data_IF_118791420343
#
_entry.id   IF_118791420343
#
_cell.length_a   1.000
_cell.length_b   1.000
_cell.length_c   1.000
_cell.angle_alpha   90.00
_cell.angle_beta   90.00
_cell.angle_gamma   90.00
#
_symmetry.space_group_name_H-M   'P 1'
#
loop_
_entity.id
_entity.type
_entity.pdbx_description
1 polymer ?
#
# COMPACT_ATOMS: atom_id res chain seq x y z
N UNK A 1 -14.53 10.78 19.47
CA UNK A 1 -14.41 9.19 19.58
C UNK A 1 -13.20 8.81 19.50
N UNK A 2 -12.71 8.41 20.03
CA UNK A 2 -11.26 7.24 20.34
C UNK A 2 -10.96 6.35 19.16
N UNK A 3 -10.81 5.81 18.27
CA UNK A 3 -10.38 5.82 16.89
C UNK A 3 -9.26 4.58 17.08
N UNK A 4 -8.96 4.30 18.60
CA UNK A 4 -7.36 3.10 19.19
C UNK A 4 -8.80 1.96 18.99
N UNK A 5 -7.47 1.07 17.56
CA UNK A 5 -8.17 0.11 17.17
C UNK A 5 -7.98 -1.30 18.07
N UNK A 6 -9.09 -2.09 19.21
CA UNK A 6 -8.37 -2.62 20.04
C UNK A 6 -8.59 -4.20 19.61
N UNK A 7 -8.38 -4.29 18.23
CA UNK A 7 -8.78 -5.96 17.83
C UNK A 7 -7.27 -5.58 16.45
N UNK A 8 -7.06 -6.96 16.41
CA UNK A 8 -5.77 -7.24 15.35
C UNK A 8 -6.22 -7.19 13.91
N UNK A 9 -5.78 -6.35 13.12
CA UNK A 9 -6.51 -6.14 11.62
C UNK A 9 -5.67 -6.56 10.96
N UNK A 10 -6.70 -7.57 9.40
CA UNK A 10 -5.49 -7.57 8.52
C UNK A 10 -5.66 -6.37 7.49
N UNK A 11 -4.46 -6.39 7.25
CA UNK A 11 -3.92 -5.46 5.94
C UNK A 11 -3.48 -6.04 4.83
N UNK A 12 -4.97 -6.22 3.49
CA UNK A 12 -4.27 -6.85 2.51
C UNK A 12 -3.48 -5.86 1.56
N UNK A 13 -2.52 -5.72 0.85
CA UNK A 13 -1.90 -4.86 -0.10
C UNK A 13 -2.05 -5.76 -1.24
N UNK A 14 -2.13 -5.34 -2.57
CA UNK A 14 -2.67 -5.79 -3.92
C UNK A 14 -1.90 -4.74 -5.11
N UNK A 15 -1.08 -5.16 -6.00
CA UNK A 15 -0.97 -4.57 -7.01
C UNK A 15 -1.14 -5.40 -8.57
N UNK A 16 -2.11 -4.88 -9.08
CA UNK A 16 -2.53 -5.02 -10.19
C UNK A 16 -1.84 -4.13 -11.49
N UNK A 17 -1.56 -4.72 -12.44
CA UNK A 17 -0.84 -4.06 -13.66
C UNK A 17 -2.41 -3.01 -14.11
N UNK A 18 -1.89 -1.41 -14.59
CA UNK A 18 -2.69 -0.92 -15.10
C UNK A 18 -3.48 -0.90 -16.14
N UNK A 19 -2.73 -1.62 -17.15
CA UNK A 19 -2.65 -1.80 -17.97
C UNK A 19 -3.72 -3.08 -18.91
N UNK A 20 -4.42 -3.78 -17.98
CA UNK A 20 -5.15 -5.37 -18.59
C UNK A 20 -6.34 -4.97 -17.74
N UNK A 21 -7.03 -5.69 -19.01
CA UNK A 21 -8.53 -5.81 -18.82
C UNK A 21 -9.59 -6.71 -17.81
N UNK A 22 -8.93 -7.94 -17.64
CA UNK A 22 -9.12 -9.31 -16.70
C UNK A 22 -8.14 -8.71 -15.55
N UNK A 23 -9.49 -8.55 -14.55
CA UNK A 23 -8.39 -8.37 -13.01
C UNK A 23 -7.62 -9.41 -12.50
N UNK A 24 -7.73 -10.60 -12.74
CA UNK A 24 -7.03 -11.89 -12.50
C UNK A 24 -5.55 -12.02 -12.78
N UNK A 25 -5.41 -11.56 -14.18
CA UNK A 25 -4.75 -11.33 -15.27
C UNK A 25 -3.38 -10.18 -15.01
N UNK A 26 -4.43 -9.13 -14.23
CA UNK A 26 -3.68 -7.58 -13.79
C UNK A 26 -3.28 -7.83 -12.42
N UNK A 27 -3.05 -9.12 -11.37
CA UNK A 27 -2.88 -9.29 -10.32
C UNK A 27 -1.19 -9.62 -10.74
N UNK A 28 -0.49 -8.80 -10.07
CA UNK A 28 1.30 -8.91 -9.81
C UNK A 28 1.41 -9.29 -8.77
N UNK A 29 0.69 -8.59 -7.75
CA UNK A 29 1.66 -8.80 -6.43
C UNK A 29 0.74 -8.95 -5.13
N UNK A 30 0.19 -9.70 -4.24
CA UNK A 30 -0.57 -10.05 -3.17
C UNK A 30 0.11 -10.16 -1.55
N UNK A 31 0.28 -8.86 -0.70
CA UNK A 31 0.74 -9.28 0.28
C UNK A 31 -0.18 -8.83 1.26
N UNK A 32 -0.08 -9.38 2.71
CA UNK A 32 -1.14 -9.49 3.90
C UNK A 32 -0.33 -9.18 4.96
N UNK A 33 -0.46 -8.34 5.90
CA UNK A 33 0.16 -8.13 7.04
C UNK A 33 -1.29 -7.66 8.00
N UNK A 34 -0.66 -8.74 9.54
CA UNK A 34 -1.12 -8.99 10.63
C UNK A 34 -1.02 -7.10 11.35
N UNK A 35 -2.11 -6.80 11.84
CA UNK A 35 -1.52 -5.58 12.28
C UNK A 35 -2.26 -5.87 13.88
N UNK A 36 -1.54 -5.68 15.01
CA UNK A 36 -1.88 -5.95 15.99
C UNK A 36 -2.84 -4.48 16.96
N UNK A 37 -3.79 -4.54 17.75
CA UNK A 37 -4.31 -3.37 17.99
C UNK A 37 -3.39 -2.01 19.03
N UNK A 38 -3.40 -1.21 18.55
CA UNK A 38 -3.05 0.19 19.59
C UNK A 38 -3.49 0.92 20.83
N UNK A 39 -2.45 1.52 21.31
CA UNK A 39 -2.91 1.80 22.76
C UNK A 39 -3.25 3.05 22.53
N UNK A 40 -2.27 3.46 21.70
CA UNK A 40 -2.24 5.33 21.43
C UNK A 40 -3.39 5.43 19.83
N UNK A 41 -4.20 6.11 19.82
CA UNK A 41 -4.61 6.25 18.51
C UNK A 41 -4.07 7.58 17.30
N UNK A 42 -3.79 8.48 18.15
CA UNK A 42 -2.40 8.99 17.20
C UNK A 42 -1.18 7.94 16.36
N UNK A 43 -0.79 6.91 16.74
CA UNK A 43 0.25 6.27 16.19
C UNK A 43 0.04 5.53 14.71
N UNK A 44 0.46 6.10 13.72
CA UNK A 44 0.42 5.40 12.73
C UNK A 44 1.30 4.32 12.42
N UNK A 45 0.37 3.52 12.03
CA UNK A 45 0.82 1.76 11.54
C UNK A 45 1.85 2.00 10.01
N UNK A 46 2.81 1.93 10.10
CA UNK A 46 3.38 2.13 8.46
C UNK A 46 3.95 0.38 8.15
N UNK A 47 3.43 -0.06 7.22
CA UNK A 47 3.13 -1.32 6.28
C UNK A 47 3.97 -0.92 5.32
N UNK A 48 5.26 -1.59 4.93
CA UNK A 48 6.24 -1.33 3.83
C UNK A 48 6.16 -2.76 2.84
N UNK A 49 5.93 -2.11 1.85
CA UNK A 49 5.72 -3.46 0.79
C UNK A 49 6.38 -2.89 -0.99
N UNK A 50 7.41 -3.89 -1.02
CA UNK A 50 7.85 -3.58 -2.45
C UNK A 50 7.39 -4.09 -3.94
N UNK A 51 7.55 -3.62 -5.19
CA UNK A 51 6.92 -4.02 -6.17
C UNK A 51 7.57 -3.53 -7.19
N UNK A 52 8.11 -4.49 -8.55
CA UNK A 52 9.05 -4.23 -9.23
C UNK A 52 8.54 -2.71 -10.28
N UNK A 53 9.13 -2.12 -10.21
CA UNK A 53 8.85 -0.11 -11.00
C UNK A 53 8.04 -0.62 -12.03
N UNK A 54 6.38 -0.75 -12.44
CA UNK A 54 5.78 -0.42 -13.28
C UNK A 54 4.46 0.61 -12.97
N UNK A 55 3.89 1.36 -13.59
CA UNK A 55 2.16 1.51 -13.82
C UNK A 55 1.45 0.34 -12.79
N UNK A 56 1.20 0.78 -11.63
CA UNK A 56 -0.26 -0.35 -11.12
C UNK A 56 -1.19 0.44 -10.70
N UNK A 57 -2.12 -0.39 -10.92
CA UNK A 57 -3.04 0.01 -9.24
C UNK A 57 -2.88 -0.71 -8.15
N UNK A 58 -2.81 -0.01 -7.17
CA UNK A 58 -2.69 -0.61 -5.72
C UNK A 58 -4.12 -0.63 -5.08
N UNK A 59 -3.91 -1.51 -4.44
CA UNK A 59 -5.12 -1.62 -3.77
C UNK A 59 -5.19 -1.98 -2.15
N UNK A 60 -5.70 -1.38 -1.56
CA UNK A 60 -5.44 -1.82 0.24
C UNK A 60 -6.61 -1.88 0.61
N UNK A 61 -6.95 -3.17 1.42
CA UNK A 61 -7.90 -3.48 1.99
C UNK A 61 -7.86 -3.47 3.78
N UNK A 62 -8.47 -2.97 4.49
CA UNK A 62 -8.49 -3.03 5.67
C UNK A 62 -9.78 -3.81 5.92
N UNK A 63 -9.34 -4.70 7.28
CA UNK A 63 -9.92 -5.54 7.90
C UNK A 63 -10.41 -6.08 7.41
N UNK A 64 -11.93 -6.68 7.71
CA UNK A 64 -12.76 -7.62 7.37
C UNK A 64 -14.01 -6.82 6.45
N UNK A 65 -14.19 -5.69 6.62
CA UNK A 65 -15.31 -4.57 6.09
C UNK A 65 -14.66 -4.35 4.80
N UNK A 66 -14.99 -4.59 3.66
CA UNK A 66 -14.59 -4.20 2.57
C UNK A 66 -14.39 -2.57 1.81
N UNK A 67 -13.47 -1.90 2.86
CA UNK A 67 -12.86 -0.61 3.10
C UNK A 67 -11.85 -1.05 2.01
N UNK A 68 -11.52 -0.58 0.51
CA UNK A 68 -10.62 -0.85 -0.11
C UNK A 68 -10.61 0.07 -0.91
N UNK A 69 -9.15 1.15 -0.75
CA UNK A 69 -8.54 1.94 -1.20
C UNK A 69 -7.67 1.66 -2.24
N UNK A 70 -8.18 2.68 -3.36
CA UNK A 70 -7.60 2.10 -4.75
C UNK A 70 -6.00 3.65 -5.10
N UNK A 71 -5.17 3.35 -5.40
CA UNK A 71 -4.25 4.23 -5.97
C UNK A 71 -3.47 3.82 -6.87
N UNK A 72 -3.89 4.64 -7.96
CA UNK A 72 -2.86 4.75 -9.54
C UNK A 72 -1.25 4.90 -9.34
N UNK A 73 -0.59 4.27 -9.38
CA UNK A 73 1.03 4.19 -8.86
C UNK A 73 1.63 4.15 -10.94
N UNK A 74 2.25 5.84 -10.96
CA UNK A 74 2.97 5.90 -11.92
C UNK A 74 4.11 6.73 -11.64
N UNK A 75 4.68 5.64 -12.53
CA UNK A 75 6.80 5.85 -12.51
C UNK A 75 6.67 7.19 -12.94
N UNK A 76 7.63 7.94 -12.80
CA UNK A 76 8.29 9.44 -12.92
C UNK A 76 9.75 9.07 -13.66
N UNK A 77 10.00 7.90 -13.48
CA UNK A 77 11.27 7.13 -14.84
C UNK A 77 10.82 7.29 -15.78
N UNK A 78 12.03 7.42 -16.72
CA UNK A 78 11.78 6.95 -18.11
C UNK A 78 12.69 5.68 -18.61
N UNK A 79 12.99 5.72 -17.67
CA UNK A 79 14.40 4.38 -17.68
C UNK A 79 13.82 2.87 -17.80
N UNK A 80 14.36 1.65 -18.75
CA UNK A 80 14.12 0.75 -19.11
C UNK A 80 14.80 0.14 -17.98
N UNK A 81 15.24 0.00 -16.99
CA UNK A 81 16.10 -0.63 -15.85
C UNK A 81 15.04 -0.97 -15.02
N UNK A 82 14.60 -2.40 -14.47
CA UNK A 82 13.62 -2.93 -13.17
C UNK A 82 14.16 -1.78 -11.89
N UNK A 83 13.68 -0.75 -11.48
CA UNK A 83 14.02 -0.78 -9.85
C UNK A 83 12.99 -1.26 -9.34
N UNK A 84 13.67 -1.23 -7.71
CA UNK A 84 12.54 -1.77 -6.82
C UNK A 84 12.04 -0.68 -5.99
N UNK A 85 10.50 -0.07 -6.03
CA UNK A 85 9.72 0.71 -5.97
C UNK A 85 8.96 0.24 -4.50
N UNK A 86 9.66 1.02 -3.41
CA UNK A 86 9.31 0.80 -1.78
C UNK A 86 7.55 1.45 -2.11
N UNK A 87 6.78 0.99 -1.55
CA UNK A 87 5.35 1.60 -0.71
C UNK A 87 5.09 1.69 0.29
N UNK A 88 4.99 2.46 1.16
CA UNK A 88 4.87 2.87 2.10
C UNK A 88 3.37 3.05 2.51
N UNK A 89 2.62 2.45 2.85
CA UNK A 89 0.98 2.19 3.26
C UNK A 89 0.63 2.71 5.06
N UNK A 90 0.82 4.12 5.32
CA UNK A 90 0.29 4.93 6.63
C UNK A 90 -1.32 4.67 6.48
N UNK A 91 -1.53 3.97 7.84
CA UNK A 91 -3.15 3.44 8.27
C UNK A 91 -2.92 4.52 9.20
N UNK A 92 -3.77 5.59 8.85
CA UNK A 92 -4.23 6.51 9.98
C UNK A 92 -5.34 6.04 11.17
N UNK A 93 -5.73 6.74 12.15
CA UNK A 93 -6.91 6.02 13.14
C UNK A 93 -8.02 6.80 12.69
N UNK A 94 -8.89 5.91 12.52
CA UNK A 94 -10.50 5.75 11.78
C UNK A 94 -10.42 4.91 10.33
N UNK A 95 -9.41 4.31 9.83
CA UNK A 95 -9.02 3.90 8.65
C UNK A 95 -8.76 4.67 7.30
N UNK A 96 -8.78 6.06 7.65
CA UNK A 96 -7.76 6.61 6.37
C UNK A 96 -6.24 6.20 6.17
N UNK A 97 -6.34 5.85 4.65
CA UNK A 97 -4.82 5.22 4.39
C UNK A 97 -4.10 6.33 3.53
N UNK A 98 -2.74 6.37 4.01
CA UNK A 98 -2.09 7.22 3.51
C UNK A 98 -0.61 6.76 2.44
N UNK A 99 -0.15 7.24 1.83
CA UNK A 99 0.87 6.36 0.71
C UNK A 99 1.63 7.27 0.71
N UNK A 100 3.05 6.48 0.82
CA UNK A 100 4.01 7.25 0.35
C UNK A 100 4.85 6.32 -0.62
N UNK A 101 4.91 6.80 -1.84
CA UNK A 101 6.23 5.96 -2.69
C UNK A 101 7.29 6.59 -2.82
N UNK A 102 8.70 5.87 -3.12
CA UNK A 102 9.98 6.00 -3.92
C UNK A 102 9.13 6.84 -5.39
N UNK A 103 9.98 7.75 -5.68
CA UNK A 103 9.77 8.34 -7.36
C UNK A 103 11.40 8.10 -7.12
N UNK A 104 11.42 7.72 -8.75
CA UNK A 104 13.10 7.95 -8.92
C UNK A 104 13.93 8.95 -9.04
N UNK A 105 13.83 10.09 -8.70
CA UNK A 105 14.11 11.14 -8.34
C UNK A 105 14.54 11.21 -6.37
N UNK A 106 13.78 10.37 -6.08
CA UNK A 106 14.21 9.81 -4.09
C UNK A 106 15.16 8.41 -4.18
N UNK A 107 16.03 9.31 -2.90
CA UNK A 107 17.15 8.64 -2.38
C UNK A 107 15.83 7.75 -0.95
N UNK A 108 15.98 6.31 -1.89
CA UNK A 108 15.08 5.03 -0.96
C UNK A 108 13.86 5.83 0.19
N UNK A 109 12.87 5.17 0.09
CA UNK A 109 11.72 5.60 0.55
C UNK A 109 12.29 4.57 2.57
N UNK A 110 12.84 3.61 2.16
CA UNK A 110 12.78 3.02 3.48
C UNK A 110 14.14 3.15 4.17
N UNK A 111 15.23 3.93 4.31
CA UNK A 111 16.10 4.88 4.94
C UNK A 111 15.94 5.04 6.38
#
# INVERSE_FOLDING_TARGET
MDNARDETTRLGVRFFRANVTERSEALVYRNHFEIPPREDPDDLWTVKDVAPDRPYRIEVEVGLTRNAHHYHYRPDCADDEPYEIGVVVNLNAGGGVTFTKTTCSSDSPFL
#
